data_IF_860659877790
#
_entry.id   IF_860659877790
#
_cell.length_a   1.000
_cell.length_b   1.000
_cell.length_c   1.000
_cell.angle_alpha   90.00
_cell.angle_beta   90.00
_cell.angle_gamma   90.00
#
_symmetry.space_group_name_H-M   'P 1'
#
loop_
_entity.id
_entity.type
_entity.pdbx_description
1 polymer ?
#
# COMPACT_ATOMS: atom_id res chain seq x y z
N UNK A 1 0.63 4.02 56.11
CA UNK A 1 1.26 3.26 55.17
C UNK A 1 0.42 2.56 54.94
N UNK A 2 -0.33 1.73 55.17
CA UNK A 2 -1.23 1.07 54.28
C UNK A 2 -2.10 1.60 53.36
N UNK A 3 -2.93 2.96 53.19
CA UNK A 3 -3.07 3.80 52.60
C UNK A 3 -2.76 4.13 51.32
N UNK A 4 -0.92 4.77 51.85
CA UNK A 4 -0.45 4.85 50.49
C UNK A 4 0.21 3.85 49.92
N UNK A 5 0.34 2.54 50.58
CA UNK A 5 0.19 1.56 49.95
C UNK A 5 -0.89 1.18 48.63
N UNK A 6 -2.02 0.83 48.90
CA UNK A 6 -3.26 1.16 47.96
C UNK A 6 -3.20 2.53 47.23
N UNK A 7 -2.79 3.65 47.07
CA UNK A 7 -2.52 4.39 46.25
C UNK A 7 -1.77 4.32 45.20
N UNK A 8 -0.19 3.68 46.15
CA UNK A 8 0.55 3.58 44.40
C UNK A 8 0.48 2.56 43.88
N UNK A 9 -0.06 1.21 44.14
CA UNK A 9 -0.72 0.35 43.78
C UNK A 9 -1.76 0.59 42.75
N UNK A 10 -2.94 1.74 42.83
CA UNK A 10 -3.88 2.04 42.20
C UNK A 10 -3.22 2.49 41.06
N UNK A 11 -2.18 3.49 40.94
CA UNK A 11 -1.71 4.22 40.53
C UNK A 11 -1.01 3.27 39.04
N UNK A 12 -0.35 2.23 40.11
CA UNK A 12 0.60 0.89 39.15
C UNK A 12 -0.67 0.12 38.18
N UNK A 13 -1.32 0.40 38.52
CA UNK A 13 -2.75 -0.61 37.62
C UNK A 13 -3.32 0.88 36.70
N UNK A 14 -3.27 1.45 37.24
CA UNK A 14 -3.85 2.70 35.85
C UNK A 14 -3.13 2.59 34.78
N UNK A 15 -1.44 2.47 35.04
CA UNK A 15 -0.76 2.57 34.03
C UNK A 15 -0.39 1.45 33.22
N UNK A 16 -0.50 0.15 33.97
CA UNK A 16 -0.62 -1.25 33.34
C UNK A 16 -1.77 -1.41 32.14
N UNK A 17 -3.08 -0.91 32.74
CA UNK A 17 -3.85 -0.93 31.64
C UNK A 17 -3.89 0.00 30.50
N UNK A 18 -3.39 1.23 30.90
CA UNK A 18 -2.73 2.19 29.33
C UNK A 18 -1.79 1.58 28.78
N UNK A 19 -1.01 0.50 28.85
CA UNK A 19 -0.16 -0.30 28.49
C UNK A 19 -1.01 -1.42 27.60
N UNK A 20 -1.75 -1.81 28.26
CA UNK A 20 -2.26 -3.16 27.48
C UNK A 20 -3.34 -2.21 26.45
N UNK A 21 -4.16 -1.42 26.61
CA UNK A 21 -4.96 -0.63 25.71
C UNK A 21 -4.47 -0.39 24.34
N UNK A 22 -2.36 0.47 24.66
CA UNK A 22 -2.02 0.63 23.56
C UNK A 22 -1.71 -0.45 22.77
N UNK A 23 -0.88 -1.69 23.92
CA UNK A 23 -0.79 -2.78 22.80
C UNK A 23 -1.69 -3.69 21.98
N UNK A 24 -2.93 -3.19 22.80
CA UNK A 24 -4.20 -3.72 21.79
C UNK A 24 -4.19 -3.55 20.83
N UNK A 25 -4.66 -1.76 20.71
CA UNK A 25 -5.08 -0.93 19.57
C UNK A 25 -3.48 -1.23 18.53
N UNK A 26 -2.22 -1.28 18.71
CA UNK A 26 -1.41 -1.57 17.55
C UNK A 26 -1.01 -3.09 17.17
N UNK A 27 -1.93 -3.66 17.82
CA UNK A 27 -2.19 -5.19 16.98
C UNK A 27 -3.45 -5.42 16.21
N UNK A 28 -4.46 -4.63 16.95
CA UNK A 28 -5.68 -4.36 15.96
C UNK A 28 -5.30 -3.56 14.41
N UNK A 29 -4.26 -2.81 14.42
CA UNK A 29 -4.11 -1.99 13.74
C UNK A 29 -3.04 -3.09 12.39
N UNK A 30 -2.18 -3.81 13.08
CA UNK A 30 -1.48 -4.81 12.41
C UNK A 30 -2.27 -5.52 11.50
N UNK A 31 -3.33 -5.96 12.40
CA UNK A 31 -4.07 -7.14 11.79
C UNK A 31 -4.94 -7.00 10.88
N UNK A 32 -5.53 -5.48 11.17
CA UNK A 32 -6.22 -5.35 9.86
C UNK A 32 -4.99 -5.33 8.40
N UNK A 33 -4.23 -3.99 8.33
CA UNK A 33 -2.92 -4.44 7.45
C UNK A 33 -2.98 -5.39 6.87
N UNK A 34 -2.40 -6.36 7.74
CA UNK A 34 -2.00 -7.85 7.70
C UNK A 34 -3.20 -8.74 6.09
N UNK A 35 -4.04 -8.08 6.52
CA UNK A 35 -5.26 -8.75 5.84
C UNK A 35 -5.29 -7.80 4.44
N UNK A 36 -5.39 -6.68 4.16
CA UNK A 36 -5.59 -5.96 3.30
C UNK A 36 -4.40 -5.59 2.52
N UNK A 37 -2.94 -6.18 3.35
CA UNK A 37 -1.52 -5.56 2.13
C UNK A 37 -1.22 -7.06 1.15
N UNK A 38 -2.31 -8.37 2.20
CA UNK A 38 -1.88 -9.72 1.66
C UNK A 38 -2.38 -9.82 0.05
N UNK A 39 -3.13 -8.97 -0.07
CA UNK A 39 -3.82 -8.42 -1.77
C UNK A 39 -2.88 -7.99 -2.68
N UNK A 40 -1.89 -7.42 -2.19
CA UNK A 40 -0.95 -6.43 -3.20
C UNK A 40 0.57 -7.78 -2.70
N UNK A 41 0.89 -8.07 -1.41
CA UNK A 41 2.74 -8.48 -1.87
C UNK A 41 2.55 -10.27 -2.41
N UNK A 42 1.40 -10.30 -2.43
CA UNK A 42 1.37 -11.58 -3.11
C UNK A 42 1.88 -11.50 -4.50
N UNK A 43 1.82 -10.54 -5.14
CA UNK A 43 2.01 -9.76 -6.48
C UNK A 43 3.46 -9.52 -6.16
N UNK A 44 4.29 -9.38 -5.42
CA UNK A 44 5.37 -9.71 -5.19
C UNK A 44 6.63 -10.46 -5.08
N UNK A 45 5.85 -11.58 -4.46
CA UNK A 45 6.40 -12.63 -4.38
C UNK A 45 6.94 -13.71 -5.70
N UNK A 46 5.95 -13.46 -6.21
CA UNK A 46 6.44 -13.87 -8.01
C UNK A 46 6.92 -12.67 -9.37
N UNK A 47 7.09 -13.26 -9.99
CA UNK A 47 6.74 -12.28 -11.44
C UNK A 47 5.23 -12.84 -12.20
N UNK A 48 5.03 -11.95 -12.33
CA UNK A 48 3.54 -11.82 -13.17
C UNK A 48 3.49 -11.30 -14.26
N UNK A 49 2.13 -11.94 -15.26
CA UNK A 49 2.28 -11.09 -16.94
C UNK A 49 1.65 -9.45 -16.37
N UNK A 50 1.85 -8.87 -17.56
CA UNK A 50 1.44 -7.65 -18.23
C UNK A 50 -0.51 -7.47 -17.47
N UNK A 51 -1.54 -8.61 -18.36
CA UNK A 51 -2.41 -8.82 -17.36
C UNK A 51 -2.74 -8.88 -16.13
N UNK A 52 -1.98 -9.07 -15.50
CA UNK A 52 -2.32 -9.00 -14.02
C UNK A 52 -1.65 -8.18 -13.34
N UNK A 53 -0.41 -7.02 -13.86
CA UNK A 53 -0.29 -5.95 -13.67
C UNK A 53 -1.18 -4.93 -13.97
N UNK A 54 -2.21 -4.82 -14.88
CA UNK A 54 -3.03 -3.74 -15.20
C UNK A 54 -4.18 -3.84 -14.41
N UNK A 55 -4.31 -5.51 -14.14
CA UNK A 55 -5.63 -5.60 -12.86
C UNK A 55 -5.17 -5.04 -11.90
N UNK A 56 -4.01 -5.39 -11.00
CA UNK A 56 -3.28 -4.79 -9.94
C UNK A 56 -3.53 -3.11 -9.74
N UNK A 57 -3.01 -2.31 -11.08
CA UNK A 57 -3.21 -1.35 -11.33
C UNK A 57 -4.85 -0.38 -10.88
N UNK A 58 -6.18 -1.57 -11.92
CA UNK A 58 -6.99 -1.41 -11.87
C UNK A 58 -7.65 -1.26 -10.55
N UNK A 59 -7.06 -2.39 -9.59
CA UNK A 59 -7.14 -2.88 -7.58
C UNK A 59 -6.64 -1.14 -7.57
N UNK A 60 -6.13 -1.01 -7.37
CA UNK A 60 -4.94 0.30 -6.92
C UNK A 60 -5.88 1.46 -6.99
N UNK A 61 -6.30 1.83 -8.16
CA UNK A 61 -7.06 2.97 -8.38
C UNK A 61 -8.54 2.73 -8.01
N UNK A 62 -9.35 1.72 -7.88
CA UNK A 62 -10.24 1.79 -7.68
C UNK A 62 -10.25 1.56 -5.76
N UNK A 63 -9.03 1.22 -5.00
CA UNK A 63 -9.14 1.08 -3.98
C UNK A 63 -8.94 3.02 -3.27
N UNK A 64 -8.21 3.61 -4.10
CA UNK A 64 -7.75 5.33 -4.38
C UNK A 64 -9.03 6.17 -4.06
N UNK A 65 -9.83 5.51 -4.86
CA UNK A 65 -11.29 5.96 -5.31
C UNK A 65 -12.07 5.76 -4.40
N UNK A 66 -11.98 4.74 -3.66
CA UNK A 66 -13.34 4.72 -2.62
C UNK A 66 -12.51 4.94 -1.16
N UNK A 67 -11.52 5.00 -1.44
CA UNK A 67 -10.89 5.94 0.17
C UNK A 67 -10.94 7.13 -0.29
N UNK A 68 -11.75 7.68 -1.53
CA UNK A 68 -11.42 9.35 -1.18
C UNK A 68 -10.41 10.22 -1.53
N UNK A 69 -9.14 9.27 -1.74
CA UNK A 69 -7.26 9.79 -1.98
C UNK A 69 -7.49 10.99 -3.02
N UNK A 70 -7.11 12.50 -2.78
CA UNK A 70 -6.76 13.59 -3.21
C UNK A 70 -6.26 13.04 -4.38
N UNK A 71 -6.36 13.91 -5.10
CA UNK A 71 -5.66 14.26 -6.83
C UNK A 71 -4.74 15.20 -6.54
N UNK A 72 -3.62 15.34 -6.87
CA UNK A 72 -2.70 17.03 -7.27
C UNK A 72 -3.78 17.89 -7.91
N UNK A 73 -3.85 18.63 -7.63
CA UNK A 73 -4.76 19.94 -8.56
C UNK A 73 -4.42 20.05 -9.94
N UNK A 74 -5.20 20.30 -11.05
CA UNK A 74 -4.66 19.94 -12.04
C UNK A 74 -4.08 19.21 -12.58
N UNK A 75 -3.89 17.74 -12.25
CA UNK A 75 -3.42 16.33 -12.48
C UNK A 75 -4.09 15.32 -12.20
N UNK A 76 -3.55 13.97 -12.90
CA UNK A 76 -4.45 12.72 -12.69
C UNK A 76 -3.29 12.27 -11.42
N UNK A 77 -2.97 12.53 -10.94
CA UNK A 77 -1.97 11.86 -9.72
C UNK A 77 -2.66 11.68 -8.63
N UNK A 78 -2.68 10.76 -7.65
CA UNK A 78 -3.24 10.62 -6.42
C UNK A 78 -2.03 11.06 -5.85
N UNK A 79 -2.30 11.50 -4.19
CA UNK A 79 -1.61 12.74 -3.57
C UNK A 79 -1.44 11.34 -2.38
N UNK A 80 -0.10 11.29 -1.73
CA UNK A 80 0.09 10.41 -0.95
C UNK A 80 -0.23 11.26 0.51
N UNK A 81 -1.22 10.42 1.30
CA UNK A 81 -1.88 10.74 2.45
C UNK A 81 -1.57 9.91 3.47
N UNK A 82 -0.60 9.35 3.92
CA UNK A 82 -0.20 8.68 4.94
C UNK A 82 -0.80 8.02 5.73
N UNK A 83 -1.81 7.44 5.14
CA UNK A 83 -2.77 6.46 5.87
C UNK A 83 -3.25 5.30 4.29
N UNK A 84 -4.44 5.20 3.31
CA UNK A 84 -5.27 4.48 2.66
C UNK A 84 -4.91 5.53 1.16
N UNK A 85 -3.81 5.82 0.96
CA UNK A 85 -2.93 6.12 -0.59
C UNK A 85 -2.41 5.18 -1.47
N UNK A 86 -2.12 4.58 -2.40
CA UNK A 86 -1.51 3.43 -3.24
C UNK A 86 -1.01 4.05 -4.73
N UNK A 87 0.01 3.83 -4.54
CA UNK A 87 0.94 4.48 -5.49
C UNK A 87 1.63 2.77 -6.44
N UNK A 88 1.48 2.49 -7.52
CA UNK A 88 1.89 1.73 -8.42
C UNK A 88 2.59 2.97 -9.48
N UNK A 89 3.99 2.08 -9.55
CA UNK A 89 5.16 2.52 -10.63
C UNK A 89 5.94 1.74 -11.42
N UNK A 90 6.21 1.85 -12.63
CA UNK A 90 6.45 0.58 -13.59
C UNK A 90 7.74 1.04 -14.36
N UNK A 91 8.28 0.71 -14.76
CA UNK A 91 9.89 0.81 -15.48
C UNK A 91 9.92 -0.61 -16.42
N UNK A 92 9.71 0.28 -17.43
CA UNK A 92 9.94 -0.93 -18.74
C UNK A 92 11.23 -0.98 -19.51
N UNK A 93 11.24 -2.29 -20.15
CA UNK A 93 12.66 -2.61 -20.31
C UNK A 93 13.83 -1.30 -21.51
N UNK A 94 13.12 -0.53 -22.59
CA UNK A 94 13.03 -0.23 -23.56
C UNK A 94 13.46 1.57 -22.97
N UNK A 95 12.68 1.68 -22.09
CA UNK A 95 12.59 3.26 -21.35
C UNK A 95 13.24 3.61 -20.04
N UNK A 96 14.35 4.16 -19.73
CA UNK A 96 14.62 4.69 -18.50
C UNK A 96 13.53 5.20 -17.35
N UNK A 97 12.48 5.59 -18.19
CA UNK A 97 10.99 6.58 -17.50
C UNK A 97 10.11 5.70 -16.80
N UNK A 98 10.16 5.66 -15.47
CA UNK A 98 9.16 5.22 -14.85
C UNK A 98 7.67 6.14 -14.86
N UNK A 99 7.15 5.23 -15.22
CA UNK A 99 5.79 5.72 -15.42
C UNK A 99 4.53 4.97 -14.28
N UNK A 100 3.79 5.98 -13.98
CA UNK A 100 2.99 5.99 -12.60
C UNK A 100 1.46 5.23 -13.29
N UNK A 101 0.93 4.32 -12.23
CA UNK A 101 -0.72 4.13 -12.59
C UNK A 101 -1.13 4.37 -13.51
N UNK A 102 -1.59 5.80 -13.06
CA UNK A 102 -2.50 6.83 -13.71
C UNK A 102 -2.62 6.74 -15.27
N UNK A 103 -1.21 7.24 -15.40
CA UNK A 103 -0.53 6.85 -16.71
C UNK A 103 -1.27 5.72 -17.87
N UNK A 104 -1.02 4.43 -16.79
CA UNK A 104 -1.20 3.14 -17.86
C UNK A 104 -2.58 2.84 -17.55
N UNK A 105 -3.76 3.50 -16.64
CA UNK A 105 -4.98 3.24 -16.39
C UNK A 105 -5.65 4.33 -17.28
N UNK A 106 -5.50 5.62 -17.32
CA UNK A 106 -6.47 6.47 -17.92
C UNK A 106 -6.41 7.01 -19.42
N UNK A 107 -5.01 6.67 -20.29
CA UNK A 107 -4.45 7.02 -20.89
C UNK A 107 -4.05 6.22 -22.14
N UNK A 108 -3.57 4.29 -21.53
CA UNK A 108 -2.55 3.90 -22.48
C UNK A 108 -3.45 2.60 -22.05
N UNK A 109 -4.48 2.07 -21.26
CA UNK A 109 -4.73 0.77 -20.59
C UNK A 109 -4.79 -0.29 -22.02
N UNK A 110 -5.30 0.21 -23.54
CA UNK A 110 -5.75 -0.45 -24.67
C UNK A 110 -4.38 -0.64 -25.21
N UNK A 111 -3.22 0.28 -25.18
CA UNK A 111 -1.96 0.28 -25.65
C UNK A 111 -1.01 -0.83 -24.74
N UNK A 112 -1.30 -0.68 -23.09
CA UNK A 112 -0.73 -1.67 -22.43
C UNK A 112 -0.74 -3.00 -22.67
N UNK A 113 -2.18 -3.25 -22.65
CA UNK A 113 -2.49 -4.33 -23.25
C UNK A 113 -1.93 -4.90 -24.43
N UNK A 114 -1.65 -4.09 -25.50
CA UNK A 114 -1.39 -4.55 -27.07
C UNK A 114 0.00 -4.57 -26.77
N UNK A 115 0.26 -4.24 -25.92
CA UNK A 115 2.68 -4.50 -26.25
C UNK A 115 2.59 -5.20 -24.93
N UNK A 116 2.13 -5.20 -23.52
CA UNK A 116 2.30 -6.06 -22.60
C UNK A 116 1.95 -6.70 -22.31
N UNK A 117 0.69 -7.11 -22.65
CA UNK A 117 -0.23 -8.03 -21.86
C UNK A 117 0.47 -9.66 -21.55
N UNK A 118 1.81 -9.77 -22.08
CA UNK A 118 2.36 -11.11 -22.07
C UNK A 118 3.65 -10.92 -21.80
N UNK A 119 4.05 -9.20 -21.64
CA UNK A 119 5.56 -9.04 -21.07
C UNK A 119 5.69 -9.66 -19.45
N UNK A 120 6.35 -10.11 -19.02
CA UNK A 120 6.38 -10.29 -17.28
C UNK A 120 7.23 -9.40 -16.57
N UNK A 121 6.69 -8.84 -15.18
CA UNK A 121 6.85 -8.02 -14.58
C UNK A 121 6.95 -8.25 -13.24
N UNK A 122 8.32 -7.92 -12.50
CA UNK A 122 8.84 -8.23 -11.47
C UNK A 122 8.69 -6.87 -10.12
N UNK A 123 8.15 -7.14 -9.21
CA UNK A 123 7.64 -5.92 -8.06
C UNK A 123 9.17 -6.21 -7.34
N UNK A 124 10.22 -5.10 -7.18
CA UNK A 124 11.42 -4.84 -7.12
C UNK A 124 11.46 -4.17 -4.95
N UNK A 125 10.01 -3.05 -5.19
CA UNK A 125 10.31 -2.54 -3.76
C UNK A 125 8.38 -2.18 -3.82
N UNK A 126 8.23 -2.66 -2.08
CA UNK A 126 6.80 -2.52 -1.54
C UNK A 126 7.27 -1.57 -0.44
N UNK A 127 6.43 -0.42 0.06
CA UNK A 127 6.26 0.16 0.85
C UNK A 127 5.06 0.36 1.82
N UNK A 128 4.95 1.11 2.74
CA UNK A 128 4.16 0.90 3.84
C UNK A 128 4.04 1.96 4.70
N UNK A 129 2.54 2.51 4.60
CA UNK A 129 2.31 3.86 5.54
C UNK A 129 2.55 3.38 6.72
N UNK A 130 3.38 4.31 7.48
CA UNK A 130 4.00 4.46 8.86
C UNK A 130 3.19 4.09 9.90
N UNK A 131 1.66 4.48 9.84
CA UNK A 131 0.92 4.83 10.81
C UNK A 131 -0.45 3.98 10.75
N UNK A 132 -0.56 3.60 9.47
CA UNK A 132 -1.66 2.26 9.23
C UNK A 132 -0.65 1.08 8.91
N UNK A 133 -0.10 0.93 8.79
CA UNK A 133 0.95 -0.23 7.39
C UNK A 133 0.62 -0.79 6.37
N UNK A 134 -0.84 0.11 6.02
CA UNK A 134 -1.14 -0.46 5.17
C UNK A 134 -0.21 -0.21 3.50
N UNK A 135 -0.37 -0.90 2.67
CA UNK A 135 0.67 -0.79 1.46
C UNK A 135 0.44 0.81 1.01
N UNK A 136 1.39 1.09 0.78
CA UNK A 136 1.64 2.84 0.42
C UNK A 136 2.27 2.68 -0.99
N UNK A 137 3.36 2.36 -1.76
CA UNK A 137 3.68 2.15 -3.22
C UNK A 137 3.85 0.57 -3.33
N UNK A 138 4.08 0.58 -4.57
CA UNK A 138 4.42 -0.54 -5.33
C UNK A 138 5.71 -0.15 -6.58
N UNK A 139 6.95 -0.98 -6.76
CA UNK A 139 7.74 -0.30 -8.17
C UNK A 139 7.98 -1.61 -9.08
N UNK A 140 7.42 -2.21 -10.20
CA UNK A 140 7.66 -2.94 -10.80
C UNK A 140 8.49 -2.60 -12.11
N UNK A 141 9.41 -3.99 -12.53
CA UNK A 141 10.54 -3.68 -13.47
C UNK A 141 9.51 -4.98 -14.76
N UNK A 142 10.26 -4.38 -16.06
CA UNK A 142 9.64 -5.56 -17.07
C UNK A 142 11.18 -6.03 -17.04
N UNK A 143 10.95 -7.48 -17.47
CA UNK A 143 11.68 -8.50 -17.50
C UNK A 143 12.05 -8.80 -18.69
N UNK A 144 11.11 -8.91 -19.13
CA UNK A 144 11.61 -9.88 -20.64
C UNK A 144 9.49 -9.41 -21.29
N UNK A 145 9.66 -9.41 -22.63
CA UNK A 145 8.06 -9.28 -23.85
C UNK A 145 7.78 -11.15 -23.68
#
# INVERSE_FOLDING_TARGET
MKKSIFIVLAILFIIAIVICLYIYNVKKIENVAIKHNKQYEEYCNKKILGTELISLINKAIDYNEKNSVEKQENTIYYINNNTNSIQITVKFLDNDKIIKMENIAEKQTENFIKFFATATFKCNDIKYHKQTKNVQSMYFEQINN
#
